data_IF_034778487968
#
_entry.id   IF_034778487968
#
_cell.length_a   1.000
_cell.length_b   1.000
_cell.length_c   1.000
_cell.angle_alpha   90.00
_cell.angle_beta   90.00
_cell.angle_gamma   90.00
#
_symmetry.space_group_name_H-M   'P 1'
#
loop_
_entity.id
_entity.type
_entity.pdbx_description
1 polymer ?
#
# COMPACT_ATOMS: atom_id res chain seq x y z
N UNK A 1 1.05 6.34 26.66
CA UNK A 1 2.36 6.12 27.40
C UNK A 1 3.14 5.07 27.45
N UNK A 2 2.55 3.61 28.25
CA UNK A 2 3.24 2.63 28.99
C UNK A 2 4.10 2.24 28.08
N UNK A 3 3.39 1.56 26.61
CA UNK A 3 4.08 1.16 25.59
C UNK A 3 5.43 1.45 25.09
N UNK A 4 5.46 3.28 25.16
CA UNK A 4 6.51 3.56 24.73
C UNK A 4 7.59 3.77 25.45
N UNK A 5 7.03 4.07 27.01
CA UNK A 5 8.13 3.98 28.16
C UNK A 5 8.99 2.30 28.22
N UNK A 6 8.07 1.31 27.67
CA UNK A 6 8.41 0.12 27.74
C UNK A 6 9.47 -0.01 26.73
N UNK A 7 8.86 0.21 25.64
CA UNK A 7 9.72 0.09 24.57
C UNK A 7 11.03 0.69 24.35
N UNK A 8 11.40 2.03 24.69
CA UNK A 8 12.65 2.30 24.86
C UNK A 8 13.25 2.60 26.29
N UNK A 9 12.77 1.65 27.63
CA UNK A 9 13.54 0.71 28.77
C UNK A 9 14.41 -0.41 27.96
N UNK A 10 13.71 -1.16 26.42
CA UNK A 10 14.55 -2.25 26.21
C UNK A 10 15.56 -1.69 25.06
N UNK A 11 15.39 -0.42 24.50
CA UNK A 11 15.87 -0.05 23.33
C UNK A 11 15.62 -0.21 22.12
N UNK A 12 14.12 -0.07 22.04
CA UNK A 12 13.24 -0.21 20.86
C UNK A 12 13.13 1.42 20.15
N UNK A 13 13.68 1.29 19.34
CA UNK A 13 13.05 2.53 18.27
C UNK A 13 11.61 2.62 18.35
N UNK A 14 11.33 4.20 18.97
CA UNK A 14 9.92 4.52 18.67
C UNK A 14 9.21 5.81 17.53
N UNK A 15 8.43 5.26 16.99
CA UNK A 15 7.67 5.74 15.87
C UNK A 15 6.41 6.31 16.84
N UNK A 16 5.98 7.73 16.71
CA UNK A 16 5.04 7.99 17.20
C UNK A 16 3.82 8.29 16.16
N UNK A 17 2.60 7.19 16.13
CA UNK A 17 1.91 7.04 15.21
C UNK A 17 0.80 8.31 15.06
N UNK A 18 0.22 8.03 13.60
CA UNK A 18 -0.31 9.66 13.29
C UNK A 18 -1.50 9.32 14.02
N UNK A 19 -2.05 8.63 14.55
CA UNK A 19 -3.03 9.00 15.90
C UNK A 19 -3.00 9.86 17.17
N UNK A 20 -1.76 9.82 16.83
CA UNK A 20 -1.53 11.31 17.55
C UNK A 20 -1.86 12.53 17.39
N UNK A 21 -1.88 12.61 16.28
CA UNK A 21 -2.52 13.59 14.92
C UNK A 21 -1.18 14.58 15.27
N UNK A 22 -0.65 14.71 15.06
CA UNK A 22 0.79 15.71 15.57
C UNK A 22 0.96 17.30 14.48
N UNK A 23 0.30 18.08 14.22
CA UNK A 23 0.14 18.87 13.43
C UNK A 23 0.86 20.10 13.49
N UNK A 24 1.75 20.49 14.23
CA UNK A 24 2.57 21.50 14.42
C UNK A 24 3.70 21.36 15.73
N UNK A 25 4.47 22.48 15.59
CA UNK A 25 6.14 22.03 15.93
C UNK A 25 6.17 21.89 17.62
N UNK A 26 4.93 22.05 18.37
CA UNK A 26 5.25 22.02 19.97
C UNK A 26 4.46 20.31 20.09
N UNK A 27 3.10 19.93 19.11
CA UNK A 27 3.63 18.53 19.34
C UNK A 27 4.68 17.81 18.97
N UNK A 28 5.11 18.22 17.83
CA UNK A 28 6.45 17.44 18.06
C UNK A 28 7.53 17.55 18.84
N UNK A 29 8.01 18.75 19.35
CA UNK A 29 8.84 18.52 21.00
C UNK A 29 8.58 18.09 21.90
N UNK A 30 7.12 17.83 22.11
CA UNK A 30 6.37 17.14 23.35
C UNK A 30 6.75 15.64 23.00
N UNK A 31 6.19 14.95 21.94
CA UNK A 31 6.62 13.53 21.53
C UNK A 31 8.07 13.44 21.46
N UNK A 32 9.26 14.53 20.78
CA UNK A 32 10.26 13.92 20.68
C UNK A 32 11.21 13.67 21.95
N UNK A 33 10.65 13.90 23.62
CA UNK A 33 11.25 13.35 24.20
C UNK A 33 11.15 11.72 24.36
N UNK A 34 10.14 11.15 23.98
CA UNK A 34 10.14 9.43 23.59
C UNK A 34 10.33 9.09 22.26
N UNK A 35 10.44 9.82 21.20
CA UNK A 35 10.62 9.27 20.03
C UNK A 35 11.34 10.17 19.01
N UNK A 36 12.29 9.13 18.19
CA UNK A 36 13.28 9.85 17.14
C UNK A 36 12.94 10.33 15.63
N UNK A 37 11.09 9.52 15.12
CA UNK A 37 10.40 9.36 14.38
C UNK A 37 8.76 10.27 14.80
N UNK A 38 8.43 10.61 13.99
CA UNK A 38 6.80 11.32 14.46
C UNK A 38 6.44 11.86 12.79
N UNK A 39 4.97 10.62 12.76
CA UNK A 39 3.88 10.58 12.06
C UNK A 39 2.97 11.91 12.19
N UNK A 40 3.42 12.89 11.44
CA UNK A 40 2.69 13.93 10.91
C UNK A 40 1.29 13.79 10.62
N UNK A 41 0.05 14.44 10.96
CA UNK A 41 -1.43 14.28 10.73
C UNK A 41 -1.54 14.16 8.95
N UNK A 42 -2.48 13.66 8.58
CA UNK A 42 -2.31 13.53 7.09
C UNK A 42 -3.17 14.77 6.15
N UNK A 43 -3.43 15.62 6.83
CA UNK A 43 -4.31 16.67 7.24
C UNK A 43 -4.09 18.06 6.78
N UNK A 44 -1.64 18.07 6.65
CA UNK A 44 -1.10 18.68 6.29
C UNK A 44 -1.17 19.05 5.33
N UNK A 45 -1.16 20.10 4.40
CA UNK A 45 -0.27 20.43 3.30
C UNK A 45 1.65 20.50 3.42
N UNK A 46 2.56 20.42 2.21
CA UNK A 46 4.04 20.40 2.25
C UNK A 46 4.33 21.39 2.87
N UNK A 47 3.56 22.62 2.63
CA UNK A 47 4.10 23.99 2.76
C UNK A 47 4.20 23.97 4.29
N UNK A 48 2.98 23.21 5.52
CA UNK A 48 2.99 23.21 6.43
C UNK A 48 4.35 22.54 6.52
N UNK A 49 4.28 21.10 6.33
CA UNK A 49 5.03 20.32 6.78
C UNK A 49 6.77 20.93 6.76
N UNK A 50 7.43 21.45 5.73
CA UNK A 50 8.58 22.22 5.72
C UNK A 50 8.35 22.97 6.42
N UNK A 51 7.39 23.81 6.97
CA UNK A 51 7.91 24.82 7.66
C UNK A 51 7.77 24.02 9.24
N UNK A 52 7.40 22.86 9.56
CA UNK A 52 7.74 22.29 10.54
C UNK A 52 9.14 21.59 10.85
N UNK A 53 9.74 21.10 9.63
CA UNK A 53 10.86 20.42 9.37
C UNK A 53 12.07 21.82 10.06
N UNK A 54 11.85 22.58 9.07
CA UNK A 54 12.64 23.73 9.23
C UNK A 54 12.43 24.31 10.72
N UNK A 55 11.60 24.25 11.69
CA UNK A 55 11.42 24.72 13.00
C UNK A 55 12.25 23.71 13.85
N UNK A 56 12.03 22.28 13.28
CA UNK A 56 12.90 21.12 13.69
C UNK A 56 14.57 21.37 13.87
N UNK A 57 14.64 21.98 12.36
CA UNK A 57 16.66 21.94 12.13
C UNK A 57 16.46 23.52 13.11
N UNK A 58 15.74 24.52 12.95
CA UNK A 58 16.48 25.61 13.96
C UNK A 58 16.32 25.69 15.27
N UNK A 59 15.47 24.96 15.88
CA UNK A 59 15.61 24.92 17.17
C UNK A 59 16.56 23.42 18.43
N UNK A 60 16.70 23.19 16.91
CA UNK A 60 17.36 21.93 17.04
C UNK A 60 16.95 20.39 17.59
N UNK A 61 15.25 20.20 17.35
CA UNK A 61 14.20 19.11 18.51
C UNK A 61 15.49 17.70 17.88
N UNK A 62 16.15 17.05 19.20
CA UNK A 62 16.59 15.84 18.98
C UNK A 62 15.64 14.76 19.59
N UNK A 63 15.47 13.83 19.15
CA UNK A 63 14.83 12.52 19.84
C UNK A 63 15.99 11.82 20.95
N UNK A 64 15.26 10.76 21.75
CA UNK A 64 16.30 10.10 22.52
C UNK A 64 17.41 9.58 21.85
N UNK A 65 17.60 9.33 20.23
CA UNK A 65 18.67 8.84 19.63
C UNK A 65 19.71 10.05 19.68
N UNK A 66 19.55 11.17 20.22
CA UNK A 66 20.43 12.17 20.13
C UNK A 66 20.70 13.32 18.80
N UNK A 67 19.74 12.62 17.54
CA UNK A 67 19.93 12.97 16.75
C UNK A 67 18.21 13.98 15.87
N UNK A 68 17.99 14.62 15.09
CA UNK A 68 16.89 15.34 14.99
C UNK A 68 15.91 14.69 14.69
N UNK A 69 14.37 14.64 15.09
CA UNK A 69 13.65 13.99 15.39
C UNK A 69 13.33 14.08 13.55
N UNK A 70 13.07 12.70 12.97
CA UNK A 70 12.42 12.73 11.65
C UNK A 70 11.13 12.61 11.58
N UNK A 71 10.44 13.08 10.43
CA UNK A 71 9.42 13.27 10.00
C UNK A 71 8.93 11.97 8.50
N UNK A 72 7.66 11.39 9.61
CA UNK A 72 7.34 10.34 8.99
C UNK A 72 5.95 11.12 8.15
N UNK A 73 5.79 10.82 7.11
CA UNK A 73 4.61 10.99 6.44
C UNK A 73 4.40 9.89 5.56
N UNK A 74 2.49 9.74 5.05
CA UNK A 74 1.64 8.83 4.55
C UNK A 74 2.09 8.73 3.12
N UNK A 75 3.29 8.21 2.34
CA UNK A 75 3.39 8.38 0.70
C UNK A 75 2.29 7.78 -0.02
N UNK A 76 1.87 6.65 0.39
CA UNK A 76 0.69 5.49 -0.25
C UNK A 76 -0.27 4.83 0.33
N UNK A 77 -0.78 4.49 -0.31
CA UNK A 77 -2.25 3.50 0.69
C UNK A 77 -3.51 4.44 0.68
N UNK A 78 -4.47 3.36 1.62
CA UNK A 78 -5.84 4.16 1.82
C UNK A 78 -5.77 4.73 3.05
N UNK A 79 -6.33 6.25 2.14
CA UNK A 79 -6.73 7.73 3.27
C UNK A 79 -7.86 7.03 3.69
N UNK A 80 -8.25 7.37 5.00
CA UNK A 80 -9.37 7.13 6.17
C UNK A 80 -9.81 8.16 5.95
N UNK A 81 -11.32 8.29 5.94
CA UNK A 81 -12.44 9.52 6.12
C UNK A 81 -12.39 10.02 7.60
N UNK A 82 -11.82 9.54 8.14
CA UNK A 82 -12.13 9.98 9.67
C UNK A 82 -10.66 10.39 9.92
N UNK A 83 -11.00 11.52 10.86
CA UNK A 83 -9.54 11.35 11.94
C UNK A 83 -8.39 10.09 12.21
N UNK A 84 -7.81 9.82 12.21
CA UNK A 84 -6.99 8.17 12.20
C UNK A 84 -7.28 7.88 14.03
N UNK A 85 -8.09 6.46 13.79
CA UNK A 85 -8.27 6.16 15.33
C UNK A 85 -9.64 6.58 15.64
N UNK A 86 -10.25 7.57 15.46
CA UNK A 86 -11.66 8.57 15.64
C UNK A 86 -12.43 7.97 15.17
N UNK A 87 -12.87 6.46 14.40
CA UNK A 87 -14.03 6.76 13.96
C UNK A 87 -15.16 5.97 14.22
N UNK A 88 -16.39 7.07 14.38
CA UNK A 88 -17.39 6.61 15.05
C UNK A 88 -18.51 5.81 14.39
N UNK A 89 -18.65 5.77 13.08
CA UNK A 89 -19.00 5.19 11.93
C UNK A 89 -18.63 3.70 12.43
N UNK A 90 -17.31 2.96 12.45
CA UNK A 90 -17.06 1.88 12.66
C UNK A 90 -17.49 0.94 14.40
N UNK A 91 -17.20 2.54 15.09
CA UNK A 91 -18.26 2.08 16.68
C UNK A 91 -19.17 1.78 16.76
N UNK A 92 -20.18 2.51 16.16
CA UNK A 92 -21.66 2.34 16.49
C UNK A 92 -21.79 0.64 15.67
N UNK A 93 -21.55 0.59 14.23
CA UNK A 93 -21.92 -0.43 13.04
C UNK A 93 -21.47 -1.56 13.19
N UNK A 94 -20.35 -2.08 14.38
CA UNK A 94 -19.79 -3.34 14.35
C UNK A 94 -19.68 -3.62 15.41
N UNK A 95 -20.58 -3.71 16.35
CA UNK A 95 -20.55 -4.44 17.56
C UNK A 95 -19.86 -3.72 18.43
N UNK A 96 -19.59 -2.29 18.42
CA UNK A 96 -18.32 -2.53 19.76
C UNK A 96 -16.65 -1.95 19.18
N UNK A 97 -16.63 -2.72 17.87
CA UNK A 97 -15.05 -2.91 16.77
C UNK A 97 -14.65 -1.70 17.01
N UNK A 98 -13.65 -1.20 17.51
CA UNK A 98 -13.16 0.26 17.45
C UNK A 98 -11.58 -0.01 16.37
N UNK A 99 -12.31 1.31 15.41
CA UNK A 99 -10.58 1.61 14.43
C UNK A 99 -9.48 1.77 14.96
N UNK A 100 -9.55 2.38 16.32
CA UNK A 100 -8.19 2.97 17.51
C UNK A 100 -8.11 1.19 18.03
N UNK A 101 -8.44 0.30 17.91
CA UNK A 101 -8.19 -0.83 18.18
C UNK A 101 -7.65 -1.95 17.07
N UNK A 102 -7.56 -1.01 16.31
CA UNK A 102 -7.24 -1.86 14.81
C UNK A 102 -7.81 -2.48 13.80
N UNK A 103 -9.32 -2.25 14.29
CA UNK A 103 -10.55 -3.56 14.12
C UNK A 103 -11.85 -2.70 13.24
N UNK A 104 -11.24 -1.39 12.03
CA UNK A 104 -11.39 -1.24 11.27
C UNK A 104 -12.44 -1.93 9.93
N UNK A 105 -13.90 -2.12 9.94
CA UNK A 105 -14.18 -2.69 9.13
C UNK A 105 -14.69 -1.64 7.45
N UNK A 106 -13.99 -0.81 7.26
CA UNK A 106 -14.19 -0.25 5.96
C UNK A 106 -15.41 -0.02 5.55
N UNK A 107 -16.26 0.48 6.33
CA UNK A 107 -17.75 0.56 5.96
C UNK A 107 -18.26 1.70 5.33
N UNK A 108 -17.15 2.60 5.36
CA UNK A 108 -16.97 4.08 4.63
C UNK A 108 -17.06 3.29 3.08
N UNK A 109 -16.66 2.77 2.98
CA UNK A 109 -16.20 2.07 1.69
C UNK A 109 -17.59 1.58 0.69
N UNK A 110 -18.69 1.28 1.22
CA UNK A 110 -20.07 1.30 0.36
C UNK A 110 -20.21 2.44 -0.21
N UNK A 111 -21.48 1.91 -0.52
CA UNK A 111 -22.46 3.01 -1.54
C UNK A 111 -23.39 3.55 -0.27
N UNK A 112 -23.64 4.69 -0.20
CA UNK A 112 -24.69 5.22 0.94
C UNK A 112 -25.29 6.38 0.18
N UNK A 113 -26.64 6.37 0.07
CA UNK A 113 -27.84 6.59 -0.27
C UNK A 113 -28.19 8.32 0.76
N UNK A 114 -27.87 9.56 0.63
CA UNK A 114 -27.87 10.28 2.21
C UNK A 114 -29.25 11.13 1.27
N UNK A 115 -30.08 10.85 1.84
CA UNK A 115 -31.61 12.12 1.66
C UNK A 115 -32.10 12.81 2.89
N UNK A 116 -32.26 14.08 2.95
CA UNK A 116 -32.87 15.32 3.29
C UNK A 116 -34.23 14.62 4.33
N UNK A 117 -34.90 14.28 5.34
CA UNK A 117 -35.58 13.66 5.75
C UNK A 117 -36.82 14.74 5.82
N UNK A 118 -36.43 16.08 5.60
CA UNK A 118 -37.43 17.28 5.70
C UNK A 118 -37.76 17.84 4.26
N UNK A 119 -36.74 17.30 2.95
CA UNK A 119 -37.55 17.74 2.00
C UNK A 119 -37.25 16.59 0.92
N UNK A 120 -37.49 15.46 1.27
CA UNK A 120 -37.02 14.05 0.82
C UNK A 120 -35.90 14.23 -0.40
N UNK A 121 -35.20 15.61 -0.19
CA UNK A 121 -34.08 15.35 -1.66
C UNK A 121 -32.95 14.63 -1.34
N UNK A 122 -32.66 13.72 -2.36
CA UNK A 122 -31.70 12.81 -2.04
C UNK A 122 -29.96 13.37 -2.82
N UNK A 123 -29.28 13.41 -2.25
CA UNK A 123 -27.83 13.98 -2.69
C UNK A 123 -27.34 12.77 -3.52
N UNK A 124 -27.41 13.21 -4.76
CA UNK A 124 -26.81 12.45 -6.16
C UNK A 124 -25.21 12.98 -5.76
N UNK A 125 -24.61 11.77 -5.84
CA UNK A 125 -23.27 11.75 -6.07
C UNK A 125 -22.82 10.59 -6.73
N UNK A 126 -21.67 10.91 -7.87
CA UNK A 126 -21.58 9.69 -8.74
C UNK A 126 -20.80 8.72 -8.10
N UNK A 127 -21.84 7.88 -8.30
CA UNK A 127 -21.10 5.97 -7.89
C UNK A 127 -21.46 5.91 -6.61
N UNK A 128 -22.26 7.12 -6.08
CA UNK A 128 -22.76 7.14 -4.36
C UNK A 128 -21.45 6.74 -3.16
N UNK A 129 -20.48 6.64 -3.62
CA UNK A 129 -19.59 6.38 -2.62
C UNK A 129 -18.70 7.48 -2.09
N UNK A 130 -19.32 8.73 -1.16
CA UNK A 130 -19.39 9.69 -0.58
C UNK A 130 -18.26 9.55 0.59
N UNK A 131 -17.63 8.24 1.12
CA UNK A 131 -17.37 8.31 2.07
C UNK A 131 -16.28 7.87 1.96
N UNK A 132 -15.64 7.05 0.62
CA UNK A 132 -14.62 6.47 -0.04
C UNK A 132 -13.54 7.49 -0.29
N UNK A 133 -12.60 7.77 0.20
CA UNK A 133 -11.51 8.64 -0.57
C UNK A 133 -10.60 7.71 -1.69
N UNK A 134 -10.56 8.09 -2.94
CA UNK A 134 -9.51 7.60 -3.76
C UNK A 134 -8.42 7.08 -3.07
N UNK A 135 -7.59 6.74 -3.12
CA UNK A 135 -6.17 6.47 -2.77
C UNK A 135 -5.26 7.10 -3.01
N UNK A 136 -4.20 7.68 -1.28
CA UNK A 136 -3.08 7.98 -1.54
C UNK A 136 -1.48 7.84 -2.38
N UNK A 137 -1.47 8.69 -3.14
CA UNK A 137 -0.26 8.36 -4.59
C UNK A 137 0.73 9.11 -4.14
N UNK A 138 1.84 9.61 -3.69
CA UNK A 138 2.60 10.51 -3.76
C UNK A 138 3.73 10.59 -5.07
N UNK A 139 3.67 10.03 -5.88
CA UNK A 139 5.04 9.00 -6.89
C UNK A 139 5.24 10.22 -8.10
N UNK A 140 3.99 10.89 -8.23
CA UNK A 140 4.42 12.02 -9.16
C UNK A 140 4.99 13.43 -8.57
N UNK A 141 5.20 13.42 -7.38
CA UNK A 141 5.58 14.76 -7.16
C UNK A 141 6.55 13.96 -5.41
N UNK A 142 7.31 13.24 -5.82
CA UNK A 142 7.85 12.75 -4.58
C UNK A 142 9.02 13.30 -4.11
N UNK A 143 9.46 14.12 -5.25
CA UNK A 143 10.55 15.37 -4.91
C UNK A 143 10.21 16.41 -3.92
N UNK A 144 8.97 16.69 -4.48
CA UNK A 144 8.85 17.92 -3.49
C UNK A 144 8.09 17.38 -2.00
N UNK A 145 7.79 16.78 -2.09
CA UNK A 145 7.43 15.58 -1.02
C UNK A 145 8.72 15.08 0.29
N UNK A 146 9.77 14.80 -0.71
CA UNK A 146 10.60 14.71 0.15
C UNK A 146 11.83 16.28 0.25
N UNK A 147 11.89 17.15 -0.56
CA UNK A 147 12.07 18.31 -0.34
C UNK A 147 11.09 19.34 0.86
N UNK A 148 10.11 18.55 1.12
CA UNK A 148 9.36 19.35 2.15
C UNK A 148 9.78 18.79 4.20
N UNK A 149 10.89 18.27 3.92
CA UNK A 149 11.55 17.34 4.89
C UNK A 149 11.15 16.02 5.80
N UNK A 150 10.32 15.38 4.83
CA UNK A 150 9.76 14.43 5.10
C UNK A 150 11.12 13.38 5.05
N UNK A 151 11.57 12.15 5.49
CA UNK A 151 12.73 11.39 6.05
C UNK A 151 11.98 10.04 6.12
N UNK A 152 10.93 9.89 6.12
CA UNK A 152 10.25 8.13 6.19
C UNK A 152 8.83 8.28 5.88
N UNK A 153 9.37 7.42 4.65
CA UNK A 153 7.92 7.15 3.79
C UNK A 153 6.85 6.07 4.53
N UNK A 154 5.42 6.41 4.69
CA UNK A 154 4.89 5.40 5.07
C UNK A 154 3.69 5.14 3.89
N UNK A 155 4.28 3.76 3.87
CA UNK A 155 3.07 2.72 3.07
C UNK A 155 1.81 2.60 3.82
N UNK A 156 0.13 2.06 3.32
CA UNK A 156 -0.33 1.47 3.86
C UNK A 156 -0.85 0.04 2.92
N UNK A 157 -0.49 -0.85 3.87
CA UNK A 157 -0.39 -1.92 3.15
C UNK A 157 -1.74 -3.08 3.92
N UNK A 158 -2.76 -2.78 5.26
CA UNK A 158 -3.18 -2.96 5.71
C UNK A 158 -4.33 -3.82 4.77
N UNK A 159 -4.99 -4.75 4.97
CA UNK A 159 -5.92 -5.58 4.19
C UNK A 159 -5.81 -5.48 2.29
N UNK A 160 -4.19 -5.68 2.12
CA UNK A 160 -3.89 -5.38 0.74
C UNK A 160 -2.78 -6.98 0.46
N UNK A 161 -3.00 -7.30 -0.59
CA UNK A 161 -2.26 -8.89 -0.43
C UNK A 161 -0.88 -8.44 -0.61
N UNK A 162 0.21 -9.82 -0.82
CA UNK A 162 1.29 -9.31 -0.80
C UNK A 162 2.47 -8.86 -2.15
N UNK A 163 1.47 -9.11 -2.97
CA UNK A 163 1.39 -8.34 -4.31
C UNK A 163 1.19 -6.95 -4.54
N UNK A 164 1.02 -6.38 -3.85
CA UNK A 164 0.43 -4.73 -3.61
C UNK A 164 1.50 -4.54 -2.96
N UNK A 165 1.91 -4.86 -1.47
CA UNK A 165 3.16 -3.80 -0.89
C UNK A 165 4.37 -4.27 -1.85
N UNK A 166 4.70 -5.88 -2.01
CA UNK A 166 5.69 -5.76 -3.06
C UNK A 166 6.06 -4.66 -4.24
N UNK A 167 4.87 -4.62 -5.03
CA UNK A 167 5.09 -3.86 -6.27
C UNK A 167 4.47 -2.37 -5.43
N UNK A 168 4.13 -1.56 -4.45
CA UNK A 168 4.31 -0.49 -3.94
C UNK A 168 5.43 -0.04 -3.62
N UNK A 169 6.17 -0.91 -3.26
CA UNK A 169 8.00 -0.71 -2.22
C UNK A 169 8.80 -0.10 -3.62
N UNK A 170 8.51 -1.45 -4.48
CA UNK A 170 9.41 -1.22 -5.48
C UNK A 170 9.15 -0.22 -6.12
N UNK A 171 8.58 0.05 -6.41
CA UNK A 171 8.09 1.03 -7.32
C UNK A 171 8.43 2.84 -6.53
N UNK A 172 8.17 3.06 -4.80
CA UNK A 172 9.27 3.83 -4.15
C UNK A 172 10.51 3.82 -4.05
N UNK A 173 11.06 2.83 -4.11
CA UNK A 173 12.81 2.12 -4.18
C UNK A 173 12.83 2.64 -5.53
N UNK A 174 12.10 2.45 -6.40
CA UNK A 174 12.75 2.82 -7.71
C UNK A 174 13.03 4.34 -7.87
N UNK A 175 11.91 5.31 -7.68
CA UNK A 175 11.92 6.27 -7.30
C UNK A 175 13.32 7.19 -6.76
N UNK A 176 13.21 6.63 -5.43
CA UNK A 176 13.88 7.30 -4.43
C UNK A 176 15.41 7.14 -5.01
N UNK A 177 15.86 6.00 -5.75
CA UNK A 177 17.38 5.43 -6.42
C UNK A 177 17.50 6.54 -8.05
N UNK A 178 16.53 6.33 -8.21
CA UNK A 178 16.55 7.34 -9.62
C UNK A 178 16.61 9.84 -9.31
N UNK A 179 16.17 9.53 -7.56
CA UNK A 179 16.20 11.10 -7.54
C UNK A 179 17.77 10.82 -6.99
N UNK A 180 18.45 10.02 -6.26
CA UNK A 180 19.85 10.26 -6.00
C UNK A 180 20.63 10.04 -6.92
N UNK A 181 20.47 9.46 -8.15
CA UNK A 181 21.19 9.62 -9.21
C UNK A 181 20.55 10.41 -10.34
N UNK A 182 19.80 11.48 -10.02
CA UNK A 182 19.51 12.49 -10.71
C UNK A 182 18.69 12.57 -12.14
N UNK A 183 18.00 11.21 -11.96
CA UNK A 183 17.12 10.85 -13.15
C UNK A 183 15.51 10.81 -12.90
N UNK A 184 15.16 11.28 -11.69
CA UNK A 184 13.71 11.25 -11.60
C UNK A 184 13.18 11.79 -12.35
N UNK A 185 12.45 11.42 -13.26
CA UNK A 185 11.74 12.38 -14.41
C UNK A 185 9.90 11.99 -14.56
N UNK A 186 9.29 12.79 -15.20
CA UNK A 186 8.24 12.99 -14.88
C UNK A 186 7.40 11.66 -15.87
N UNK A 187 8.13 11.43 -16.71
CA UNK A 187 8.23 10.13 -17.24
C UNK A 187 8.32 9.06 -16.59
N UNK A 188 9.58 8.78 -16.14
CA UNK A 188 9.79 7.75 -15.10
C UNK A 188 8.28 7.94 -14.03
N UNK A 189 7.98 8.86 -13.27
CA UNK A 189 6.85 8.58 -12.01
C UNK A 189 5.98 8.19 -12.95
N UNK A 190 5.24 8.79 -14.03
CA UNK A 190 4.21 8.34 -14.49
C UNK A 190 4.30 6.74 -15.01
N UNK A 191 5.15 6.20 -15.35
CA UNK A 191 5.24 4.62 -16.03
C UNK A 191 5.26 3.87 -14.19
N UNK A 192 5.85 4.20 -13.18
CA UNK A 192 5.95 3.92 -11.99
C UNK A 192 4.58 3.92 -11.42
N UNK A 193 3.78 4.87 -11.52
CA UNK A 193 2.26 5.07 -11.16
C UNK A 193 1.21 4.14 -11.91
N UNK A 194 1.64 4.22 -12.78
CA UNK A 194 1.31 3.14 -13.86
C UNK A 194 0.96 1.38 -13.62
N UNK A 195 2.82 1.23 -13.16
CA UNK A 195 3.00 -0.27 -12.33
C UNK A 195 2.48 -0.21 -11.22
N UNK A 196 2.24 0.43 -10.41
CA UNK A 196 1.39 1.07 -9.19
C UNK A 196 -0.12 0.15 -9.54
N UNK A 197 -1.12 0.97 -10.66
CA UNK A 197 -2.14 1.02 -11.14
C UNK A 197 -2.56 -0.86 -10.80
N UNK A 198 -1.31 -1.67 -11.30
CA UNK A 198 -1.38 -3.07 -11.56
C UNK A 198 -2.08 -3.84 -10.49
N UNK A 199 -1.48 -3.27 -9.79
CA UNK A 199 -2.42 -3.80 -8.09
C UNK A 199 -3.77 -3.14 -7.44
N UNK A 200 -4.34 -3.66 -6.34
CA UNK A 200 -5.12 -3.18 -5.66
C UNK A 200 -5.53 -1.42 -5.37
N UNK A 201 -5.94 -0.60 -6.02
CA UNK A 201 -6.36 0.83 -5.75
C UNK A 201 -7.69 1.09 -6.39
N UNK A 202 -8.06 2.31 -5.43
CA UNK A 202 -9.78 2.70 -5.73
C UNK A 202 -9.47 4.45 -6.53
N UNK A 203 -8.45 4.12 -7.96
CA UNK A 203 -7.73 5.39 -7.86
C UNK A 203 -7.38 6.42 -7.58
N UNK A 204 -6.31 7.12 -8.02
CA UNK A 204 -5.06 7.77 -6.66
C UNK A 204 -5.85 9.53 -7.10
N UNK A 205 -4.83 9.51 -5.95
CA UNK A 205 -5.11 11.46 -5.81
C UNK A 205 -3.90 11.82 -5.01
N UNK A 206 -3.78 13.14 -4.94
CA UNK A 206 -2.35 13.56 -4.25
C UNK A 206 -2.86 13.89 -2.42
N UNK A 207 -4.09 13.70 -1.99
CA UNK A 207 -4.33 13.74 -0.30
C UNK A 207 -4.42 15.26 -0.42
N UNK A 208 -4.20 15.57 0.82
CA UNK A 208 -4.19 17.08 0.81
C UNK A 208 -2.86 17.74 0.77
N UNK A 209 -1.93 17.20 0.44
CA UNK A 209 0.11 17.48 0.19
C UNK A 209 -0.50 18.82 -0.89
N UNK A 210 -1.11 18.97 -1.77
CA UNK A 210 -1.53 19.55 -2.80
C UNK A 210 -2.20 21.24 -2.25
N UNK A 211 -2.39 21.22 -0.46
CA UNK A 211 -3.42 22.43 -0.28
C UNK A 211 -4.84 22.57 -0.78
N UNK A 212 -5.41 21.77 -1.66
CA UNK A 212 -6.91 21.49 -1.52
C UNK A 212 -7.53 20.96 -0.76
N UNK A 213 -8.42 21.45 -0.19
CA UNK A 213 -9.30 20.96 0.80
C UNK A 213 -11.01 20.26 0.61
N UNK A 214 -10.57 19.93 -1.14
CA UNK A 214 -11.43 18.90 -1.68
C UNK A 214 -10.78 17.30 -1.60
N UNK A 215 -12.16 16.73 -0.93
CA UNK A 215 -11.76 15.27 -1.00
C UNK A 215 -11.41 14.40 -2.73
N UNK A 216 -11.16 13.89 -2.62
CA UNK A 216 -11.41 13.03 -4.47
C UNK A 216 -11.71 11.53 -3.88
N UNK A 217 -12.96 11.57 -4.24
CA UNK A 217 -13.94 9.75 -3.84
C UNK A 217 -13.57 9.27 -5.00
N UNK A 218 -13.42 7.79 -4.53
CA UNK A 218 -13.99 6.80 -5.39
C UNK A 218 -14.88 6.49 -6.31
N UNK A 219 -14.92 6.36 -7.39
CA UNK A 219 -16.10 6.08 -8.26
C UNK A 219 -16.65 4.83 -8.41
N UNK A 220 -15.81 3.46 -8.09
CA UNK A 220 -16.24 2.06 -8.27
C UNK A 220 -16.02 1.36 -7.17
N UNK A 221 -17.00 0.66 -6.96
CA UNK A 221 -16.91 -0.56 -6.16
C UNK A 221 -15.19 -1.53 -5.70
N UNK A 222 -14.63 -1.63 -5.10
CA UNK A 222 -13.53 -2.50 -5.16
C UNK A 222 -12.08 -2.18 -5.26
N UNK A 223 -11.62 -2.73 -6.16
CA UNK A 223 -10.17 -2.49 -7.00
C UNK A 223 -10.76 -1.87 -8.48
N UNK A 224 -10.04 -0.74 -8.72
CA UNK A 224 -9.60 -0.52 -10.17
C UNK A 224 -8.16 -0.60 -10.93
N UNK A 225 -7.87 -1.89 -10.00
CA UNK A 225 -6.93 -2.25 -10.43
C UNK A 225 -6.49 -2.91 -12.27
N UNK A 226 -6.10 -2.54 -13.03
CA UNK A 226 -5.73 -2.61 -14.45
C UNK A 226 -5.44 -4.31 -15.02
N UNK A 227 -4.59 -4.80 -13.53
CA UNK A 227 -4.93 -6.30 -13.99
C UNK A 227 -5.30 -7.45 -12.62
N UNK A 228 -5.83 -8.71 -12.45
CA UNK A 228 -5.97 -9.54 -11.81
C UNK A 228 -5.50 -10.61 -11.49
N UNK A 229 -5.35 -11.20 -10.34
CA UNK A 229 -4.60 -12.58 -10.21
C UNK A 229 -5.91 -13.58 -10.54
N UNK A 230 -5.45 -14.56 -11.13
CA UNK A 230 -5.95 -15.83 -11.33
C UNK A 230 -5.72 -16.88 -10.77
N UNK A 231 -6.63 -17.69 -10.20
CA UNK A 231 -5.64 -18.91 -9.31
C UNK A 231 -5.31 -19.83 -10.44
N UNK A 232 -4.20 -20.76 -10.57
CA UNK A 232 -3.98 -21.69 -11.19
C UNK A 232 -3.60 -22.94 -10.62
N UNK A 233 -3.10 -23.09 -9.41
CA UNK A 233 -2.55 -24.09 -9.02
C UNK A 233 -1.49 -24.22 -7.90
N UNK A 234 -1.28 -25.34 -7.37
CA UNK A 234 -0.29 -25.54 -5.87
C UNK A 234 0.65 -25.88 -6.64
N UNK A 235 2.21 -26.04 -6.10
CA UNK A 235 3.53 -26.23 -6.21
C UNK A 235 3.32 -27.55 -5.66
N UNK A 236 3.35 -29.03 -6.25
CA UNK A 236 3.58 -30.07 -5.14
C UNK A 236 5.12 -30.62 -4.96
N UNK A 237 6.04 -29.67 -5.93
CA UNK A 237 7.52 -30.02 -5.77
C UNK A 237 8.50 -29.25 -6.51
N UNK A 238 9.55 -29.26 -5.45
CA UNK A 238 10.87 -28.04 -6.74
C UNK A 238 11.74 -28.69 -6.92
N UNK A 239 12.08 -28.83 -7.68
CA UNK A 239 13.74 -29.13 -8.15
C UNK A 239 14.85 -28.58 -8.25
N UNK A 240 15.37 -28.12 -7.23
CA UNK A 240 16.34 -27.15 -6.93
C UNK A 240 17.71 -26.90 -7.62
N UNK A 241 18.01 -28.29 -8.27
CA UNK A 241 19.30 -27.98 -9.10
C UNK A 241 18.72 -28.03 -10.38
N UNK A 242 17.61 -27.82 -11.07
CA UNK A 242 17.14 -26.85 -12.62
C UNK A 242 16.49 -26.27 -12.60
N UNK A 243 15.86 -25.68 -10.98
CA UNK A 243 15.07 -24.42 -10.51
C UNK A 243 13.41 -24.28 -11.26
N UNK A 244 13.70 -26.13 -11.25
CA UNK A 244 11.55 -25.96 -12.02
C UNK A 244 10.92 -26.51 -10.71
N UNK A 245 9.66 -25.59 -10.90
CA UNK A 245 8.62 -25.90 -10.08
C UNK A 245 7.89 -26.52 -10.87
N UNK A 246 7.61 -27.81 -10.07
CA UNK A 246 5.80 -29.02 -10.19
C UNK A 246 4.62 -28.47 -10.02
N UNK A 247 3.79 -27.96 -10.55
CA UNK A 247 2.68 -27.33 -10.09
C UNK A 247 1.26 -28.73 -10.87
N UNK A 248 -0.02 -28.60 -9.85
CA UNK A 248 -1.04 -29.46 -9.88
C UNK A 248 -1.66 -28.13 -10.39
N UNK A 249 -2.15 -28.01 -11.69
CA UNK A 249 -3.20 -26.80 -12.25
C UNK A 249 -4.42 -27.52 -11.19
N UNK A 250 -5.30 -26.81 -10.75
CA UNK A 250 -6.41 -26.75 -10.03
C UNK A 250 -7.43 -25.97 -10.05
N UNK A 251 -7.56 -24.97 -11.31
CA UNK A 251 -8.81 -24.21 -11.26
C UNK A 251 -8.55 -23.45 -12.69
N UNK A 252 -7.68 -22.48 -13.49
CA UNK A 252 -7.53 -21.88 -14.27
C UNK A 252 -6.64 -22.54 -15.10
N UNK A 253 -6.43 -22.87 -16.45
CA UNK A 253 -5.68 -23.27 -17.41
C UNK A 253 -4.28 -21.97 -17.76
N UNK A 254 -3.12 -22.87 -17.73
CA UNK A 254 -1.68 -22.30 -17.73
C UNK A 254 -1.74 -22.13 -18.64
N UNK A 255 -1.17 -20.84 -19.97
CA UNK A 255 -0.54 -20.55 -21.43
C UNK A 255 0.70 -20.52 -21.02
N UNK A 256 1.55 -20.59 -21.90
CA UNK A 256 3.15 -20.27 -22.28
C UNK A 256 2.77 -19.01 -22.54
N UNK A 257 3.62 -17.85 -21.93
CA UNK A 257 3.83 -16.71 -21.73
C UNK A 257 2.53 -15.86 -21.21
N UNK A 258 2.15 -16.78 -20.30
CA UNK A 258 1.06 -16.34 -18.85
C UNK A 258 1.91 -15.32 -17.74
N UNK A 259 1.68 -13.91 -17.35
CA UNK A 259 2.68 -13.99 -16.54
C UNK A 259 2.06 -14.19 -15.42
N UNK A 260 3.33 -15.04 -14.97
CA UNK A 260 3.11 -15.81 -13.31
C UNK A 260 3.31 -14.82 -11.98
N UNK A 261 2.66 -15.30 -11.20
CA UNK A 261 2.48 -15.05 -9.61
C UNK A 261 2.50 -15.97 -8.66
N UNK A 262 4.01 -16.05 -8.57
CA UNK A 262 4.06 -17.44 -7.18
C UNK A 262 3.85 -16.64 -5.79
N UNK A 263 3.36 -17.12 -5.03
CA UNK A 263 2.79 -16.52 -3.26
C UNK A 263 3.12 -17.54 -2.53
N UNK A 264 3.52 -17.55 -1.67
CA UNK A 264 4.31 -18.70 -0.64
C UNK A 264 4.95 -17.36 1.00
N UNK A 265 4.29 -18.10 2.41
CA UNK A 265 4.57 -17.89 3.31
C UNK A 265 6.70 -17.55 3.54
N UNK A 266 6.65 -18.03 2.93
CA UNK A 266 8.08 -18.02 3.26
C UNK A 266 8.97 -17.69 1.98
N UNK A 267 8.45 -17.82 0.89
CA UNK A 267 8.66 -17.30 -0.24
C UNK A 267 8.63 -16.17 -1.29
N UNK A 268 7.27 -15.55 -0.34
CA UNK A 268 6.96 -13.90 -0.35
C UNK A 268 6.17 -14.20 -1.94
N UNK A 269 6.51 -13.44 -2.99
CA UNK A 269 5.95 -12.96 -3.80
C UNK A 269 7.24 -12.90 -5.11
N UNK A 270 6.94 -13.94 -6.03
CA UNK A 270 7.53 -14.06 -7.05
C UNK A 270 6.80 -13.42 -8.43
N UNK A 271 7.57 -13.29 -9.21
CA UNK A 271 6.80 -12.65 -10.90
C UNK A 271 7.79 -13.21 -12.00
N UNK A 272 6.91 -13.88 -12.79
CA UNK A 272 7.80 -14.16 -14.31
C UNK A 272 6.98 -14.34 -14.82
N UNK A 273 7.19 -14.62 -16.64
CA UNK A 273 6.82 -15.10 -17.48
C UNK A 273 6.57 -16.64 -17.43
N UNK A 274 5.85 -17.56 -17.73
CA UNK A 274 5.79 -18.54 -18.30
C UNK A 274 6.30 -19.42 -19.42
N UNK A 275 7.36 -18.96 -19.52
CA UNK A 275 7.73 -19.56 -20.99
C UNK A 275 8.34 -20.59 -21.25
N UNK A 276 8.53 -21.46 -20.29
CA UNK A 276 8.90 -22.73 -20.08
C UNK A 276 8.09 -23.99 -19.90
N UNK A 277 6.59 -24.20 -20.24
CA UNK A 277 5.99 -25.18 -19.61
C UNK A 277 5.80 -26.49 -19.68
N UNK A 278 6.12 -27.51 -19.50
CA UNK A 278 6.22 -28.62 -19.45
C UNK A 278 5.45 -29.89 -18.81
N UNK A 279 4.85 -30.81 -19.63
CA UNK A 279 4.06 -32.27 -19.01
C UNK A 279 4.68 -33.31 -19.66
N UNK A 280 4.72 -34.40 -18.87
CA UNK A 280 6.08 -35.48 -19.01
C UNK A 280 6.75 -35.37 -19.95
N UNK A 281 8.07 -34.36 -19.32
CA UNK A 281 8.92 -34.05 -20.30
C UNK A 281 9.19 -33.42 -21.25
N UNK A 282 7.74 -33.12 -22.00
CA UNK A 282 7.31 -32.80 -23.31
C UNK A 282 7.05 -31.70 -22.92
N UNK A 283 7.59 -30.12 -24.38
CA UNK A 283 7.03 -28.59 -24.67
C UNK A 283 5.10 -28.71 -23.72
N UNK A 284 4.91 -27.94 -23.65
CA UNK A 284 3.55 -27.96 -24.34
C UNK A 284 3.04 -25.81 -23.85
N UNK A 285 2.28 -25.68 -24.79
CA UNK A 285 1.79 -24.51 -24.90
C UNK A 285 0.62 -24.33 -23.88
N UNK A 286 0.07 -24.97 -23.38
CA UNK A 286 -1.23 -25.18 -22.11
C UNK A 286 -1.30 -26.23 -21.66
N UNK A 287 -1.58 -26.10 -20.20
CA UNK A 287 -2.13 -27.23 -19.12
C UNK A 287 -3.32 -26.85 -18.92
N UNK A 288 -4.56 -27.81 -19.00
CA UNK A 288 -5.37 -28.07 -18.34
C UNK A 288 -6.18 -28.27 -16.65
N UNK A 289 -6.81 -27.66 -16.50
CA UNK A 289 -6.87 -28.50 -14.85
C UNK A 289 -7.23 -29.98 -15.18
N UNK A 290 -6.19 -29.99 -13.57
CA UNK A 290 -6.40 -31.82 -13.17
C UNK A 290 -4.63 -32.44 -13.62
N UNK A 291 -4.43 -31.46 -14.27
CA UNK A 291 -2.60 -31.92 -14.92
C UNK A 291 -1.64 -31.21 -14.07
N UNK A 292 -0.55 -32.12 -14.28
CA UNK A 292 0.63 -31.48 -13.12
C UNK A 292 1.71 -31.55 -14.32
N UNK A 293 2.24 -29.95 -14.12
CA UNK A 293 3.19 -29.76 -15.77
C UNK A 293 4.32 -29.25 -14.62
N UNK A 294 5.24 -28.76 -14.92
CA UNK A 294 6.57 -28.44 -14.51
C UNK A 294 7.00 -26.64 -15.20
N UNK A 295 7.58 -26.28 -14.18
CA UNK A 295 7.34 -24.56 -14.93
C UNK A 295 8.72 -24.43 -14.18
N UNK A 296 9.97 -23.43 -15.31
CA UNK A 296 11.04 -23.13 -14.76
C UNK A 296 10.90 -21.73 -13.84
N UNK A 297 12.02 -21.43 -13.01
CA UNK A 297 11.75 -20.76 -12.01
C UNK A 297 12.83 -19.29 -12.34
N UNK A 298 12.95 -18.51 -11.81
CA UNK A 298 14.22 -17.42 -11.90
C UNK A 298 14.29 -17.47 -10.43
N UNK A 299 13.27 -17.97 -9.06
CA UNK A 299 14.34 -17.80 -8.03
C UNK A 299 13.19 -19.23 -7.32
N UNK A 300 13.72 -19.71 -5.74
CA UNK A 300 13.62 -20.94 -5.25
C UNK A 300 11.82 -20.31 -4.68
N UNK A 301 11.45 -21.56 -5.61
CA UNK A 301 9.55 -21.53 -5.21
C UNK A 301 9.62 -23.09 -4.19
N UNK A 302 8.53 -23.20 -3.17
CA UNK A 302 8.20 -24.10 -2.06
C UNK A 302 7.27 -24.70 -2.30
N UNK A 303 7.34 -25.96 -2.11
CA UNK A 303 5.96 -26.58 -1.87
C UNK A 303 5.10 -26.47 -1.35
N UNK A 304 3.67 -26.52 -2.05
CA UNK A 304 2.65 -25.90 -0.98
C UNK A 304 2.64 -24.23 -1.56
N UNK A 305 3.34 -23.60 -2.41
CA UNK A 305 3.08 -22.19 -2.62
C UNK A 305 2.17 -22.03 -3.53
N UNK A 306 1.48 -21.07 -4.10
CA UNK A 306 0.29 -20.87 -4.64
C UNK A 306 0.91 -20.09 -6.23
N UNK A 307 0.36 -20.94 -7.08
CA UNK A 307 0.46 -20.28 -8.37
C UNK A 307 -0.50 -19.60 -9.08
N UNK A 308 -0.60 -17.80 -9.38
CA UNK A 308 -1.35 -17.44 -9.87
C UNK A 308 -0.73 -16.99 -11.63
N UNK A 309 -1.74 -16.80 -11.78
CA UNK A 309 -1.58 -15.43 -13.30
C UNK A 309 -2.06 -14.53 -13.27
N UNK A 310 -1.65 -13.30 -13.70
CA UNK A 310 -1.82 -12.06 -14.30
C UNK A 310 -2.52 -12.15 -15.42
N UNK A 311 -3.98 -11.43 -15.38
CA UNK A 311 -4.67 -11.04 -16.24
C UNK A 311 -5.01 -9.35 -16.45
N UNK A 312 -5.38 -9.17 -17.44
CA UNK A 312 -5.82 -7.97 -17.67
C UNK A 312 -7.39 -7.85 -17.08
N UNK A 313 -8.06 -6.28 -16.24
CA UNK A 313 -9.09 -6.40 -15.88
C UNK A 313 -9.49 -5.71 -17.54
N UNK A 314 -11.06 -6.25 -17.83
CA UNK A 314 -11.53 -5.55 -18.94
C UNK A 314 -12.29 -4.62 -18.13
N UNK A 315 -12.41 -3.55 -18.47
CA UNK A 315 -13.07 -1.97 -18.20
C UNK A 315 -14.00 -2.08 -18.62
#
# INVERSE_FOLDING_TARGET
>A
MAAIQYARSVGMAVHISTQSNISNIEAVRFFAQWADVVVLARELDLVQVARISREIERQRITGPGGELVRIEMFAHGALCMAISGKCYLSLHTSDGFSANRGACRQICRRKYLVTDPETGETLDVEGNYILSPKDLCTIDFLDYFIESGVRVLKIEGRARGAEYVKRVVECYDRALRAMEDGNYTPELAAALKERQATVFNRGFWEGYYAGRPIVEHSRHHGSAATKRKVYVGKVTNFFKKISVAEVLVEAAPLHEGDELLWMGETTGVVEQHGDEIFVDEHPVQTVLQGTTCSVKTVQLIRRGDKLYKLVDTIG
#
